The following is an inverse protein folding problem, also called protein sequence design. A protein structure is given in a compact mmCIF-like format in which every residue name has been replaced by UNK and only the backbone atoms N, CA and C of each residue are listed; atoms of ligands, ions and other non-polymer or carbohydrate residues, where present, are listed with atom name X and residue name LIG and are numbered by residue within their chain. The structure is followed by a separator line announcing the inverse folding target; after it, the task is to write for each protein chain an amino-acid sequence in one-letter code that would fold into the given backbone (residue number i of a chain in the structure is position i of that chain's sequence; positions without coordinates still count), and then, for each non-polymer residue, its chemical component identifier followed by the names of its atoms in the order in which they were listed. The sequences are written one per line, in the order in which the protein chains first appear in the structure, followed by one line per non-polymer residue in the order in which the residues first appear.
data_IF_611932056300
#
_entry.id   IF_611932056300
#
_cell.length_a   1.000
_cell.length_b   1.000
_cell.length_c   1.000
_cell.angle_alpha   90.00
_cell.angle_beta   90.00
_cell.angle_gamma   90.00
#
_symmetry.space_group_name_H-M   'P 1'
#
loop_
_entity.id
_entity.type
_entity.pdbx_description
1 polymer ?
#
# COMPACT_ATOMS: atom_id res chain seq x y z
N UNK A 1 -10.43 24.42 -29.26
CA UNK A 1 -8.91 24.05 -28.52
C UNK A 1 -8.91 25.18 -28.09
N UNK A 2 -9.49 25.71 -26.23
CA UNK A 2 -9.46 26.58 -25.45
C UNK A 2 -7.81 26.53 -25.53
N UNK A 3 -7.23 27.99 -25.47
CA UNK A 3 -5.71 28.69 -25.17
C UNK A 3 -5.75 28.47 -23.64
N UNK A 4 -5.91 27.46 -22.77
CA UNK A 4 -5.44 26.72 -21.75
C UNK A 4 -3.71 26.44 -21.80
N UNK A 5 -2.97 27.82 -21.55
CA UNK A 5 -1.75 28.06 -21.61
C UNK A 5 -1.75 26.45 -20.43
N UNK A 6 -1.30 25.51 -21.34
CA UNK A 6 -0.74 23.95 -20.82
C UNK A 6 0.77 24.07 -20.10
N UNK A 7 1.30 25.31 -20.12
CA UNK A 7 2.30 25.11 -19.39
C UNK A 7 2.40 25.94 -18.00
N UNK A 8 1.83 26.02 -17.16
CA UNK A 8 1.69 26.48 -16.23
C UNK A 8 1.17 25.53 -15.17
N UNK A 9 2.32 25.25 -13.83
CA UNK A 9 2.12 24.98 -12.70
C UNK A 9 0.82 25.16 -12.10
N UNK A 10 -0.23 25.41 -12.97
CA UNK A 10 -1.76 26.09 -12.40
C UNK A 10 -2.35 25.18 -11.06
N UNK A 11 -2.32 25.27 -9.85
CA UNK A 11 -2.87 24.74 -8.66
C UNK A 11 -4.40 25.08 -9.26
N UNK A 12 -5.23 24.05 -9.66
CA UNK A 12 -7.05 24.29 -9.78
C UNK A 12 -7.18 23.79 -8.42
N UNK A 13 -8.04 24.81 -8.33
CA UNK A 13 -8.86 24.74 -6.80
C UNK A 13 -10.18 23.92 -7.31
N UNK A 14 -9.95 22.76 -8.36
CA UNK A 14 -11.19 22.36 -8.45
C UNK A 14 -10.48 20.95 -8.13
N UNK A 15 -10.92 20.41 -6.80
CA UNK A 15 -10.71 19.10 -6.47
C UNK A 15 -9.42 17.83 -6.75
N UNK A 16 -8.94 18.13 -8.03
CA UNK A 16 -7.95 17.22 -8.67
C UNK A 16 -7.03 17.07 -7.97
N UNK A 17 -6.49 18.32 -7.01
CA UNK A 17 -5.53 18.15 -6.96
C UNK A 17 -5.45 17.10 -5.00
N UNK A 18 -6.80 17.15 -4.72
CA UNK A 18 -6.95 16.80 -3.70
C UNK A 18 -7.51 15.55 -3.71
N UNK A 19 -7.81 14.95 -4.74
CA UNK A 19 -8.29 12.90 -4.70
C UNK A 19 -7.34 12.08 -4.26
N UNK A 20 -6.54 12.26 -4.32
CA UNK A 20 -5.33 10.97 -3.85
C UNK A 20 -5.32 11.32 -2.27
N UNK A 21 -5.56 12.25 -1.86
CA UNK A 21 -5.48 12.58 -0.44
C UNK A 21 -6.48 12.24 0.33
N UNK A 22 -8.08 12.84 -0.19
CA UNK A 22 -9.35 12.56 0.16
C UNK A 22 -9.40 11.21 -0.06
N UNK A 23 -9.17 10.34 -0.76
CA UNK A 23 -9.61 9.08 -1.23
C UNK A 23 -9.25 8.08 -0.29
N UNK A 24 -7.71 8.62 -0.05
CA UNK A 24 -6.76 7.91 0.62
C UNK A 24 -7.44 7.80 2.44
N UNK A 25 -7.56 8.96 2.89
CA UNK A 25 -8.53 9.61 4.22
C UNK A 25 -9.97 8.73 4.83
N UNK A 26 -10.61 9.01 3.17
CA UNK A 26 -11.85 8.53 3.19
C UNK A 26 -12.35 7.40 3.16
N UNK A 27 -11.80 6.29 2.37
CA UNK A 27 -11.66 5.34 1.92
C UNK A 27 -11.06 4.22 2.70
N UNK A 28 -9.30 4.60 2.05
CA UNK A 28 -8.32 3.27 2.74
C UNK A 28 -8.44 3.51 3.85
N UNK A 29 -7.80 4.42 4.25
CA UNK A 29 -7.63 4.54 6.04
C UNK A 29 -8.75 3.95 6.99
N UNK A 30 -9.74 4.15 6.78
CA UNK A 30 -10.81 4.19 7.97
C UNK A 30 -11.37 2.89 7.32
N UNK A 31 -11.24 2.06 6.04
CA UNK A 31 -11.33 0.53 6.18
C UNK A 31 -10.42 -0.13 6.59
N UNK A 32 -9.08 0.26 6.16
CA UNK A 32 -7.84 -0.84 6.84
C UNK A 32 -8.15 -0.57 8.86
N UNK A 33 -8.57 0.36 9.09
CA UNK A 33 -8.95 0.76 10.59
C UNK A 33 -9.80 0.03 11.43
N UNK A 34 -10.96 -0.02 10.57
CA UNK A 34 -12.07 -1.18 10.67
C UNK A 34 -11.65 -2.50 10.79
N UNK A 35 -10.82 -3.26 10.02
CA UNK A 35 -10.03 -4.29 9.50
C UNK A 35 -9.00 -4.28 11.12
N UNK A 36 -8.31 -3.80 11.37
CA UNK A 36 -7.17 -3.54 12.28
C UNK A 36 -8.30 -3.56 13.68
N UNK A 37 -9.13 -3.24 14.10
CA UNK A 37 -9.40 -3.19 15.24
C UNK A 37 -10.98 -4.23 15.69
N UNK A 38 -11.64 -4.76 14.32
CA UNK A 38 -12.27 -5.73 14.76
C UNK A 38 -11.94 -7.01 14.23
N UNK A 39 -10.87 -6.65 13.51
CA UNK A 39 -10.29 -8.34 12.24
C UNK A 39 -8.76 -8.80 12.57
N UNK A 40 -8.11 -8.01 13.27
CA UNK A 40 -6.73 -8.43 13.51
C UNK A 40 -6.60 -9.47 14.13
N UNK A 41 -6.88 -9.96 15.35
CA UNK A 41 -7.01 -11.32 16.06
C UNK A 41 -7.65 -12.42 15.55
N UNK A 42 -8.54 -12.05 15.14
CA UNK A 42 -9.73 -13.02 14.64
C UNK A 42 -9.02 -13.71 13.14
N UNK A 43 -9.16 -12.97 12.02
CA UNK A 43 -8.49 -12.60 10.58
C UNK A 43 -6.82 -12.46 10.43
N UNK A 44 -6.36 -12.74 10.76
CA UNK A 44 -5.07 -11.92 10.99
C UNK A 44 -4.32 -11.74 9.17
N UNK A 45 -4.49 -13.05 8.36
CA UNK A 45 -4.31 -12.82 6.80
C UNK A 45 -5.03 -11.51 6.90
N UNK A 46 -6.12 -11.77 6.59
CA UNK A 46 -7.04 -10.54 6.02
C UNK A 46 -6.27 -9.05 6.45
N UNK A 47 -5.82 -9.13 7.46
CA UNK A 47 -5.13 -8.12 7.84
C UNK A 47 -4.50 -7.74 7.42
N UNK A 48 -3.09 -8.49 7.33
CA UNK A 48 -1.92 -8.64 6.98
C UNK A 48 -2.55 -8.25 5.06
N UNK A 49 -2.82 -8.36 4.10
CA UNK A 49 -3.91 -8.02 2.68
C UNK A 49 -4.05 -6.84 3.21
N UNK A 50 -4.72 -6.24 4.17
CA UNK A 50 -5.24 -4.82 4.20
C UNK A 50 -4.16 -3.91 4.42
N UNK A 51 -3.12 -4.90 5.60
CA UNK A 51 -1.84 -3.35 5.37
C UNK A 51 -1.33 -3.38 4.45
N UNK A 52 -1.13 -4.65 3.88
CA UNK A 52 -0.08 -4.29 2.35
C UNK A 52 -0.86 -3.43 1.26
N UNK A 53 -2.12 -3.82 1.04
CA UNK A 53 -2.79 -2.73 0.45
C UNK A 53 -2.86 -0.89 1.20
N UNK A 54 -2.71 -1.14 2.62
CA UNK A 54 -2.79 0.18 2.98
C UNK A 54 -1.64 0.83 2.48
N UNK A 55 -0.14 0.18 2.70
CA UNK A 55 1.23 1.12 2.47
C UNK A 55 1.43 0.82 0.45
N UNK A 56 1.04 -0.22 -0.10
CA UNK A 56 0.76 0.51 -1.37
C UNK A 56 0.38 1.72 -1.58
N UNK A 57 -1.10 2.07 -1.64
CA UNK A 57 -2.04 3.20 -1.00
C UNK A 57 -0.85 4.27 -0.82
N UNK A 58 -0.58 4.38 0.22
CA UNK A 58 -0.25 5.20 0.99
C UNK A 58 1.32 5.89 0.93
N UNK A 59 1.99 4.60 -0.17
CA UNK A 59 3.82 5.66 -0.15
C UNK A 59 3.32 6.55 -1.40
N UNK A 60 2.24 6.28 -2.44
CA UNK A 60 2.15 7.28 -3.27
C UNK A 60 1.38 8.77 -3.14
N UNK A 61 0.64 8.46 -1.62
CA UNK A 61 0.08 9.75 -0.88
C UNK A 61 1.31 10.22 -0.54
N UNK A 62 2.22 9.97 0.05
CA UNK A 62 3.18 10.86 0.95
C UNK A 62 3.62 11.28 -0.30
N UNK A 63 4.25 10.55 -1.24
CA UNK A 63 5.29 10.90 -2.39
C UNK A 63 4.23 11.95 -3.35
N UNK A 64 3.18 12.57 -2.87
CA UNK A 64 2.72 13.44 -3.74
C UNK A 64 2.44 14.52 -2.57
N UNK A 65 2.47 14.70 -1.46
CA UNK A 65 2.37 15.37 -0.80
C UNK A 65 3.45 15.67 0.57
N UNK A 66 4.07 14.99 0.49
CA UNK A 66 5.14 14.70 1.89
C UNK A 66 4.54 14.12 3.32
N UNK A 67 4.64 15.27 4.41
CA UNK A 67 4.31 14.84 5.68
C UNK A 67 2.66 14.66 5.69
N UNK A 68 2.44 13.28 6.35
CA UNK A 68 1.08 12.99 6.52
C UNK A 68 0.24 12.40 8.03
N UNK A 69 -0.63 12.33 8.21
CA UNK A 69 -1.42 12.07 9.62
C UNK A 69 -1.45 10.84 9.73
N UNK A 70 0.03 10.12 9.57
CA UNK A 70 -0.43 8.30 9.12
C UNK A 70 -0.32 7.53 10.91
N UNK A 71 1.35 7.82 10.95
CA UNK A 71 1.41 7.32 12.48
C UNK A 71 0.40 7.12 13.48
N UNK A 72 -0.36 8.23 13.79
CA UNK A 72 -1.33 8.62 15.03
C UNK A 72 -2.69 8.50 14.36
N UNK A 73 -3.15 8.18 13.17
CA UNK A 73 -4.50 7.72 12.56
C UNK A 73 -5.00 6.33 13.30
N UNK A 74 -6.46 7.43 13.66
CA UNK A 74 -7.09 6.59 14.46
C UNK A 74 -7.13 6.22 15.87
N UNK A 75 -6.12 6.80 16.71
CA UNK A 75 -5.88 6.76 18.38
C UNK A 75 -6.83 7.58 19.23
N UNK A 76 -7.53 8.49 18.33
CA UNK A 76 -8.51 8.88 18.92
C UNK A 76 -8.12 10.56 19.08
N UNK A 77 -8.49 11.85 19.47
CA UNK A 77 -8.15 13.10 19.55
C UNK A 77 -8.91 13.68 18.36
N UNK A 78 -8.91 15.15 18.86
CA UNK A 78 -9.43 16.21 18.08
C UNK A 78 -8.36 16.55 16.99
N UNK A 79 -7.77 16.46 16.93
CA UNK A 79 -6.37 16.62 15.84
C UNK A 79 -5.73 15.12 15.26
N UNK A 80 -4.97 15.26 14.79
CA UNK A 80 -3.92 13.81 14.12
C UNK A 80 -2.40 14.71 13.99
N UNK A 81 -1.69 14.79 14.57
CA UNK A 81 -0.21 15.07 14.01
C UNK A 81 0.28 14.75 12.47
N UNK A 82 1.01 15.45 11.58
CA UNK A 82 1.54 15.07 10.27
C UNK A 82 2.65 14.56 11.06
N UNK A 83 3.42 13.25 10.45
CA UNK A 83 4.20 12.67 10.64
C UNK A 83 5.25 12.92 9.52
N UNK A 84 6.47 13.36 9.41
CA UNK A 84 7.71 12.93 9.02
C UNK A 84 7.45 11.87 7.22
N UNK A 85 7.64 12.57 6.18
CA UNK A 85 8.26 11.43 5.22
C UNK A 85 9.11 10.20 5.54
N UNK A 86 9.98 10.49 6.03
CA UNK A 86 11.10 9.78 6.35
C UNK A 86 10.17 8.72 7.81
N UNK A 87 9.50 9.32 8.87
CA UNK A 87 9.46 7.71 10.06
C UNK A 87 7.81 7.23 9.23
N UNK A 88 7.64 7.84 8.02
CA UNK A 88 6.13 7.19 7.20
C UNK A 88 6.47 6.18 6.65
N UNK A 89 7.85 6.74 5.95
CA UNK A 89 8.94 5.25 5.36
C UNK A 89 9.15 4.16 5.87
N UNK A 90 9.81 4.89 6.77
CA UNK A 90 10.06 3.61 8.34
C UNK A 90 9.05 2.77 8.65
N UNK A 91 8.06 3.57 8.95
CA UNK A 91 6.80 2.38 9.10
C UNK A 91 6.42 1.80 7.71
N UNK A 92 6.32 1.92 6.74
CA UNK A 92 5.80 1.29 6.00
C UNK A 92 6.75 -0.43 5.61
N UNK A 93 7.68 -0.33 5.96
CA UNK A 93 8.42 -1.48 5.79
C UNK A 93 8.37 -1.95 7.44
N UNK A 94 8.01 -1.70 8.33
CA UNK A 94 7.46 -2.29 9.35
C UNK A 94 6.36 -3.32 9.64
N UNK A 95 5.44 -2.02 8.97
CA UNK A 95 4.05 -2.61 8.68
C UNK A 95 3.92 -3.92 7.42
N UNK A 96 5.09 -3.93 6.25
CA UNK A 96 5.02 -4.95 5.48
C UNK A 96 5.43 -6.50 5.88
N UNK A 97 6.53 -5.95 6.60
CA UNK A 97 7.55 -6.90 7.53
C UNK A 97 6.23 -7.87 8.59
N UNK A 98 5.53 -7.02 9.06
CA UNK A 98 4.24 -7.65 9.89
C UNK A 98 3.56 -8.77 9.45
N UNK A 99 3.20 -7.81 7.97
CA UNK A 99 1.63 -8.44 7.13
C UNK A 99 2.69 -9.92 6.19
N UNK A 100 4.23 -9.37 6.44
CA UNK A 100 4.98 -10.94 5.23
C UNK A 100 4.88 -11.61 5.94
N UNK A 101 5.11 -11.70 7.64
CA UNK A 101 5.64 -12.77 8.30
C UNK A 101 4.01 -13.77 8.96
N UNK A 102 3.15 -12.83 8.60
CA UNK A 102 1.82 -13.07 9.32
C UNK A 102 1.23 -14.25 8.06
N UNK A 103 1.27 -13.73 6.67
CA UNK A 103 1.05 -14.19 5.40
C UNK A 103 1.88 -15.79 5.89
N UNK A 104 3.41 -15.43 5.89
CA UNK A 104 3.71 -16.96 5.94
C UNK A 104 3.61 -17.91 6.85
N UNK A 105 3.32 -17.39 8.22
CA UNK A 105 2.78 -17.98 9.12
C UNK A 105 1.23 -18.88 8.79
N UNK A 106 0.14 -18.36 8.21
CA UNK A 106 -0.72 -18.79 7.40
C UNK A 106 -0.53 -19.62 6.08
N UNK A 107 0.09 -19.67 5.52
CA UNK A 107 0.32 -20.54 4.15
C UNK A 107 0.92 -21.90 4.93
N UNK A 108 1.98 -21.85 5.93
CA UNK A 108 2.66 -22.80 6.46
C UNK A 108 1.58 -23.57 7.44
N UNK A 109 0.72 -23.24 7.82
CA UNK A 109 -0.32 -24.04 8.80
C UNK A 109 -1.61 -24.14 8.10
N UNK A 110 -2.04 -23.85 6.36
CA UNK A 110 -3.32 -23.93 5.91
C UNK A 110 -2.98 -23.95 4.41
N UNK A 111 -1.83 -24.81 4.21
CA UNK A 111 -1.52 -25.31 2.99
C UNK A 111 -2.67 -25.00 1.79
N UNK A 112 -2.79 -24.44 0.55
CA UNK A 112 -3.36 -24.25 -0.40
C UNK A 112 -4.85 -23.32 -0.46
N UNK A 113 -5.02 -23.13 1.04
CA UNK A 113 -6.26 -22.22 2.08
C UNK A 113 -6.27 -20.99 1.18
N UNK A 114 -7.45 -20.43 0.88
CA UNK A 114 -8.36 -19.08 0.12
C UNK A 114 -8.91 -18.82 0.66
N UNK A 115 -9.13 -17.98 1.95
CA UNK A 115 -10.39 -17.86 2.80
C UNK A 115 -10.82 -16.21 1.97
N UNK A 116 -10.14 -15.51 1.38
CA UNK A 116 -10.77 -14.60 0.84
C UNK A 116 -11.18 -14.57 -0.59
N UNK A 117 -10.97 -15.90 -0.87
CA UNK A 117 -11.27 -15.98 -2.78
C UNK A 117 -12.65 -15.30 -3.26
N UNK A 118 -13.90 -15.05 -2.29
CA UNK A 118 -14.76 -14.24 -3.44
C UNK A 118 -14.48 -12.94 -3.18
N UNK A 119 -13.71 -12.44 -2.12
CA UNK A 119 -13.58 -10.89 -2.21
C UNK A 119 -12.21 -10.34 -2.40
N UNK A 120 -11.28 -10.91 -2.77
CA UNK A 120 -10.45 -10.72 -3.21
C UNK A 120 -10.32 -10.65 -4.97
N UNK A 121 -10.35 -9.30 -5.51
CA UNK A 121 -10.24 -9.20 -6.83
C UNK A 121 -8.60 -8.93 -7.33
N UNK A 122 -8.22 -9.43 -6.90
CA UNK A 122 -6.24 -9.04 -7.42
C UNK A 122 -5.86 -10.46 -7.31
N UNK A 123 -6.14 -11.28 -6.81
CA UNK A 123 -5.29 -13.09 -6.85
C UNK A 123 -6.19 -13.74 -6.19
N UNK A 124 -7.66 -13.50 -5.81
CA UNK A 124 -8.73 -15.04 -5.39
C UNK A 124 -8.16 -15.29 -4.46
N UNK A 125 -7.34 -14.63 -3.43
CA UNK A 125 -7.06 -15.11 -1.98
C UNK A 125 -5.83 -16.23 -2.32
N UNK A 126 -5.07 -15.92 -3.14
CA UNK A 126 -3.58 -16.33 -3.52
C UNK A 126 -3.06 -15.99 -2.60
N UNK A 127 -2.28 -16.41 -1.33
CA UNK A 127 -1.68 -15.37 -0.48
C UNK A 127 0.01 -15.72 -0.81
N UNK A 128 -0.10 -16.16 -1.49
CA UNK A 128 1.64 -16.93 -2.43
C UNK A 128 1.57 -15.73 -3.41
N UNK A 129 1.06 -15.66 -3.85
CA UNK A 129 1.22 -13.94 -4.76
C UNK A 129 1.03 -12.56 -4.36
N UNK A 130 0.47 -12.58 -3.34
CA UNK A 130 0.28 -11.45 -1.85
C UNK A 130 1.50 -11.15 -1.43
N UNK A 131 2.18 -12.60 -1.02
CA UNK A 131 3.88 -11.90 -0.38
C UNK A 131 4.79 -11.88 -1.79
N UNK A 132 4.49 -12.62 -2.80
CA UNK A 132 5.17 -11.76 -3.49
C UNK A 132 4.86 -10.17 -4.01
N UNK A 133 3.93 -10.11 -4.03
CA UNK A 133 3.21 -8.45 -4.12
C UNK A 133 3.90 -7.70 -2.85
N UNK A 134 4.09 -7.90 -2.28
CA UNK A 134 4.62 -7.16 -1.00
C UNK A 134 5.78 -7.36 -0.39
N UNK A 135 6.72 -7.93 -1.17
CA UNK A 135 7.97 -8.26 -1.08
C UNK A 135 8.19 -6.88 -2.54
N UNK A 136 7.70 -7.36 -3.48
CA UNK A 136 8.28 -6.00 -4.53
C UNK A 136 8.13 -4.93 -4.29
N UNK A 137 6.81 -4.36 -3.59
CA UNK A 137 6.68 -3.06 -2.72
C UNK A 137 7.74 -2.96 -1.82
N UNK A 138 8.22 -3.55 -1.01
CA UNK A 138 9.74 -3.69 -0.14
C UNK A 138 10.36 -2.97 -0.87
N UNK A 139 10.74 -3.64 -1.93
CA UNK A 139 11.98 -3.76 -3.10
C UNK A 139 11.90 -2.43 -3.37
N UNK A 140 10.58 -2.04 -4.15
CA UNK A 140 10.27 -0.48 -4.81
C UNK A 140 10.77 0.43 -3.41
N UNK A 141 10.07 0.36 -2.36
CA UNK A 141 10.41 1.18 -1.15
C UNK A 141 11.80 1.31 -1.05
N UNK A 142 12.61 0.13 -0.85
CA UNK A 142 13.81 0.41 -1.04
C UNK A 142 14.87 1.01 -1.58
N UNK A 143 14.11 0.67 -3.08
CA UNK A 143 14.73 1.56 -4.01
C UNK A 143 15.27 2.63 -3.98
N UNK A 144 13.58 3.89 -3.76
CA UNK A 144 13.23 4.79 -3.23
C UNK A 144 14.44 5.26 -2.05
N UNK A 145 14.67 4.86 -1.05
CA UNK A 145 14.97 5.72 0.13
C UNK A 145 16.54 4.65 -0.06
N UNK A 146 17.28 4.48 -0.95
CA UNK A 146 18.99 4.26 -1.60
C UNK A 146 19.79 4.76 -1.69
N UNK A 147 19.45 6.22 -1.80
CA UNK A 147 20.34 7.86 -1.77
C UNK A 147 19.80 8.50 -0.90
N UNK A 148 19.18 8.44 -0.04
CA UNK A 148 18.69 8.93 1.42
C UNK A 148 19.54 8.52 2.23
N UNK A 149 20.82 10.02 2.40
CA UNK A 149 21.37 9.15 3.70
C UNK A 149 21.36 9.38 4.92
N UNK A 150 21.82 7.99 6.00
CA UNK A 150 21.75 7.76 7.21
C UNK A 150 20.19 6.81 7.20
N UNK A 151 19.13 6.45 6.33
CA UNK A 151 18.09 5.69 5.97
C UNK A 151 18.55 4.21 6.76
N UNK A 152 18.02 4.45 7.64
CA UNK A 152 18.12 2.89 8.12
C UNK A 152 16.21 2.31 8.98
N UNK A 153 15.93 1.40 8.75
CA UNK A 153 14.69 0.72 9.76
C UNK A 153 15.08 -0.58 10.15
N UNK A 154 15.19 -0.47 11.94
CA UNK A 154 15.58 -2.03 12.33
C UNK A 154 17.34 -1.93 12.52
N UNK A 155 18.20 -1.14 12.13
CA UNK A 155 19.30 -1.35 12.18
C UNK A 155 19.65 -1.95 10.22
N UNK A 156 18.87 -1.69 9.56
CA UNK A 156 19.13 -2.12 7.92
C UNK A 156 18.80 -0.88 6.87
N UNK A 157 19.94 -1.07 6.47
CA UNK A 157 20.26 0.32 5.39
C UNK A 157 19.34 -0.64 4.18
N UNK A 158 18.50 0.71 3.32
CA UNK A 158 17.70 0.66 2.14
C UNK A 158 18.57 -0.40 1.23
N UNK A 159 19.38 -0.87 1.24
CA UNK A 159 20.22 -2.24 0.23
C UNK A 159 20.13 -3.18 1.08
N UNK A 160 20.38 -3.61 2.39
CA UNK A 160 19.84 -4.21 2.85
C UNK A 160 18.17 -4.92 2.93
N UNK A 161 17.49 -4.10 2.93
CA UNK A 161 16.05 -4.41 3.06
C UNK A 161 16.03 -4.74 1.25
N UNK A 162 16.30 -4.17 0.57
CA UNK A 162 16.52 -4.53 -1.39
C UNK A 162 16.72 -5.97 -1.10
N UNK A 163 17.92 -6.65 -0.52
CA UNK A 163 19.07 -7.56 -1.09
C UNK A 163 17.61 -8.93 -0.32
N UNK A 164 16.63 -8.58 0.67
CA UNK A 164 16.20 -9.47 1.80
C UNK A 164 14.55 -9.13 1.12
N UNK A 165 14.11 -8.35 0.32
CA UNK A 165 13.53 -8.24 -0.41
C UNK A 165 13.23 -9.16 -1.92
N UNK A 166 14.04 -9.19 -2.20
CA UNK A 166 14.68 -9.85 -3.72
C UNK A 166 14.75 -11.32 -3.59
N UNK A 167 15.29 -11.61 -1.93
CA UNK A 167 15.71 -12.80 -1.80
C UNK A 167 14.53 -13.83 -1.16
N UNK A 168 13.28 -12.78 -0.32
CA UNK A 168 12.03 -13.76 0.20
C UNK A 168 11.15 -14.24 -1.38
N UNK A 169 11.85 -13.56 -2.33
CA UNK A 169 10.51 -13.48 -3.27
C UNK A 169 9.72 -12.58 -3.80
N UNK A 170 9.98 -11.91 -5.24
CA UNK A 170 9.61 -11.09 -5.75
C UNK A 170 8.57 -11.36 -7.24
N UNK A 171 7.76 -10.42 -7.49
CA UNK A 171 7.19 -10.98 -8.94
C UNK A 171 8.39 -10.32 -10.22
N UNK A 172 8.12 -12.03 -10.80
CA UNK A 172 9.24 -11.75 -11.76
C UNK A 172 8.83 -12.59 -12.87
N UNK A 173 7.23 -12.28 -13.19
CA UNK A 173 6.49 -13.15 -14.28
C UNK A 173 5.62 -11.94 -14.47
N UNK A 174 4.79 -11.74 -15.67
CA UNK A 174 3.70 -10.84 -16.01
C UNK A 174 2.30 -11.83 -15.10
N UNK A 175 2.20 -13.37 -15.16
CA UNK A 175 1.30 -14.18 -14.19
C UNK A 175 0.66 -13.74 -12.66
N UNK A 176 1.69 -13.14 -12.50
CA UNK A 176 2.06 -12.25 -10.80
C UNK A 176 1.67 -11.35 -10.82
N UNK A 177 1.22 -10.33 -12.24
CA UNK A 177 1.00 -9.32 -11.88
C UNK A 177 -0.85 -8.93 -10.76
N UNK A 178 -0.25 -7.91 -9.93
CA UNK A 178 -1.69 -7.54 -9.40
C UNK A 178 -2.63 -6.90 -10.58
N UNK A 179 -3.52 -7.28 -11.23
CA UNK A 179 -4.19 -7.18 -11.79
C UNK A 179 -5.71 -7.21 -11.32
N UNK A 180 -6.41 -6.26 -11.43
CA UNK A 180 -7.80 -5.72 -10.95
C UNK A 180 -8.57 -6.57 -12.11
N UNK A 181 -9.57 -7.12 -12.08
CA UNK A 181 -10.56 -7.73 -12.79
C UNK A 181 -11.40 -7.13 -12.96
N UNK A 182 -12.03 -6.34 -14.16
CA UNK A 182 -13.16 -5.86 -14.26
C UNK A 182 -14.08 -6.95 -14.87
N UNK A 183 -15.09 -7.24 -14.09
CA UNK A 183 -15.71 -8.24 -14.43
C UNK A 183 -17.15 -7.93 -13.27
N UNK A 184 -18.51 -8.67 -13.84
CA UNK A 184 -19.18 -8.57 -12.32
C UNK A 184 -19.71 -7.36 -11.74
N UNK A 185 -19.82 -6.40 -12.59
CA UNK A 185 -19.94 -4.86 -12.08
C UNK A 185 -19.40 -3.79 -11.28
N UNK A 186 -17.91 -4.27 -12.05
CA UNK A 186 -16.91 -3.49 -11.43
C UNK A 186 -16.57 -2.70 -12.77
N UNK A 187 -17.52 -0.85 -12.96
CA UNK A 187 -16.66 -0.27 -13.40
C UNK A 187 -15.37 0.54 -12.93
N UNK A 188 -14.55 -0.14 -14.02
CA UNK A 188 -13.84 0.76 -14.07
C UNK A 188 -13.47 1.89 -15.05
N UNK A 189 -13.25 2.75 -14.11
CA UNK A 189 -13.18 4.22 -15.05
C UNK A 189 -11.76 4.44 -15.19
N UNK A 190 -11.58 3.79 -16.78
CA UNK A 190 -10.32 4.83 -17.81
C UNK A 190 -10.09 5.76 -17.88
N UNK A 191 -9.25 6.61 -17.10
CA UNK A 191 -8.65 8.30 -17.14
C UNK A 191 -9.09 8.35 -18.81
N UNK A 192 -8.92 7.32 -19.72
CA UNK A 192 -8.39 7.97 -21.45
C UNK A 192 -9.73 7.83 -21.85
N UNK A 193 -10.97 7.46 -21.17
CA UNK A 193 -12.22 7.42 -21.73
C UNK A 193 -12.95 8.42 -21.97
N UNK A 194 -12.45 9.71 -21.47
CA UNK A 194 -12.87 11.30 -21.42
C UNK A 194 -12.23 11.90 -22.64
N UNK A 195 -13.35 11.51 -23.58
CA UNK A 195 -12.91 11.50 -25.18
C UNK A 195 -13.99 12.20 -25.96
#
# INVERSE_FOLDING_TARGET
WGTSSAVHYNLRYDKWNDVAFEVAFTNVMPAWKQIRDNGKEEFPEAYAVAQILKVATMHRVTDIYGPLPYLQYGHGGLETPYDSQEDIYKSFFIDLDEAIAELQNYIAIHPGSKPLNKYDLVYGGDFTKWLKFANSLKLRLAMRTYYVNGFEVNGKTSRKLAEEAVKDGVITENAENALLQSGNGISVFHPLKIC
#
